data_IF_568961587134
#
_entry.id   IF_568961587134
#
_cell.length_a   1.000
_cell.length_b   1.000
_cell.length_c   1.000
_cell.angle_alpha   90.00
_cell.angle_beta   90.00
_cell.angle_gamma   90.00
#
_symmetry.space_group_name_H-M   'P 1'
#
loop_
_entity.id
_entity.type
_entity.pdbx_description
1 polymer ?
#
# COMPACT_ATOMS: atom_id res chain seq x y z
N UNK A 1 -35.05 28.08 71.81
CA UNK A 1 -34.37 28.50 70.19
C UNK A 1 -33.75 27.04 70.12
N UNK A 2 -34.69 25.93 69.93
CA UNK A 2 -34.07 24.76 70.11
C UNK A 2 -34.77 23.38 69.94
N UNK A 3 -36.00 23.88 68.65
CA UNK A 3 -36.67 22.25 67.99
C UNK A 3 -36.71 22.78 65.85
N UNK A 4 -36.88 24.24 66.13
CA UNK A 4 -36.92 24.50 64.57
C UNK A 4 -35.78 24.70 63.85
N UNK A 5 -34.74 24.62 64.39
CA UNK A 5 -33.46 24.32 63.79
C UNK A 5 -32.83 22.98 63.77
N UNK A 6 -32.90 21.82 64.59
CA UNK A 6 -33.06 20.29 63.94
C UNK A 6 -33.96 19.84 63.26
N UNK A 7 -35.27 20.26 62.71
CA UNK A 7 -35.84 19.83 61.88
C UNK A 7 -35.85 20.38 60.49
N UNK A 8 -35.21 21.71 60.16
CA UNK A 8 -34.61 22.06 59.04
C UNK A 8 -33.38 21.77 58.43
N UNK A 9 -32.57 21.23 59.84
CA UNK A 9 -31.01 20.44 59.17
C UNK A 9 -31.57 19.36 58.82
N UNK A 10 -32.31 18.25 59.23
CA UNK A 10 -32.85 16.84 58.90
C UNK A 10 -33.37 16.72 57.49
N UNK A 11 -33.92 17.46 57.72
CA UNK A 11 -35.07 17.69 55.93
C UNK A 11 -33.98 18.40 54.93
N UNK A 12 -33.47 19.16 54.99
CA UNK A 12 -32.23 19.60 54.07
C UNK A 12 -31.04 18.76 53.81
N UNK A 13 -30.98 17.56 54.98
CA UNK A 13 -29.85 16.66 55.15
C UNK A 13 -30.20 15.29 54.00
N UNK A 14 -31.78 15.19 54.59
CA UNK A 14 -32.69 14.47 53.80
C UNK A 14 -32.55 14.87 52.32
N UNK A 15 -33.27 15.94 51.45
CA UNK A 15 -32.94 16.44 50.68
C UNK A 15 -31.97 16.65 49.84
N UNK A 16 -30.82 16.74 50.42
CA UNK A 16 -29.49 17.17 49.79
C UNK A 16 -29.16 15.03 49.60
N UNK A 17 -29.29 14.28 50.56
CA UNK A 17 -28.62 13.13 50.39
C UNK A 17 -29.64 12.30 48.91
N UNK A 18 -31.30 12.57 49.02
CA UNK A 18 -32.02 12.31 48.01
C UNK A 18 -31.93 12.95 46.54
N UNK A 19 -31.17 14.12 47.04
CA UNK A 19 -30.43 14.60 45.23
C UNK A 19 -29.36 14.04 45.06
N UNK A 20 -28.44 13.64 45.99
CA UNK A 20 -26.63 13.87 45.52
C UNK A 20 -26.55 12.51 45.33
N UNK A 21 -27.13 11.17 45.62
CA UNK A 21 -27.59 10.44 45.55
C UNK A 21 -27.67 9.52 43.91
N UNK A 22 -28.75 10.14 43.25
CA UNK A 22 -28.87 9.76 41.81
C UNK A 22 -27.80 10.89 40.96
N UNK A 23 -27.76 12.12 41.70
CA UNK A 23 -26.97 12.97 40.98
C UNK A 23 -25.37 11.77 40.68
N UNK A 24 -24.96 11.66 41.67
CA UNK A 24 -23.45 10.92 41.76
C UNK A 24 -23.66 9.77 41.25
N UNK A 25 -24.80 8.71 41.20
CA UNK A 25 -24.60 7.93 40.03
C UNK A 25 -24.97 8.30 39.07
N UNK A 26 -25.73 9.11 38.50
CA UNK A 26 -25.47 9.78 37.14
C UNK A 26 -23.89 10.44 36.49
N UNK A 27 -23.29 11.01 37.79
CA UNK A 27 -22.03 11.34 37.02
C UNK A 27 -20.72 9.91 36.68
N UNK A 28 -21.39 9.06 38.15
CA UNK A 28 -20.32 7.55 37.98
C UNK A 28 -20.70 6.91 36.87
N UNK A 29 -21.84 7.12 36.25
CA UNK A 29 -22.39 6.02 35.32
C UNK A 29 -21.46 6.72 34.14
N UNK A 30 -21.80 8.05 33.60
CA UNK A 30 -21.09 8.92 32.72
C UNK A 30 -19.70 8.64 33.13
N UNK A 31 -18.79 8.67 33.99
CA UNK A 31 -17.08 8.23 33.83
C UNK A 31 -17.75 7.11 33.21
N UNK A 32 -18.26 6.04 33.87
CA UNK A 32 -18.04 4.37 33.71
C UNK A 32 -18.59 4.47 32.08
N UNK A 33 -19.10 4.79 31.33
CA UNK A 33 -19.46 5.44 30.13
C UNK A 33 -17.91 5.78 29.39
N UNK A 34 -17.86 6.49 29.75
CA UNK A 34 -16.30 7.35 29.24
C UNK A 34 -15.47 6.20 29.24
N UNK A 35 -15.24 6.16 30.18
CA UNK A 35 -13.81 4.91 30.53
C UNK A 35 -13.81 4.13 29.79
N UNK A 36 -15.46 3.17 29.32
CA UNK A 36 -15.04 2.14 28.08
C UNK A 36 -15.20 2.41 26.89
N UNK A 37 -15.61 4.03 26.55
CA UNK A 37 -15.53 4.34 25.40
C UNK A 37 -13.86 4.57 24.54
N UNK A 38 -13.23 4.89 25.96
CA UNK A 38 -11.84 4.98 25.43
C UNK A 38 -11.11 4.16 25.49
N UNK A 39 -11.06 2.74 26.56
CA UNK A 39 -11.01 1.28 26.51
C UNK A 39 -10.83 0.79 24.93
N UNK A 40 -12.51 0.79 24.74
CA UNK A 40 -13.07 0.25 23.39
C UNK A 40 -12.17 1.10 22.17
N UNK A 41 -11.88 1.94 21.97
CA UNK A 41 -11.47 2.52 21.09
C UNK A 41 -9.90 2.39 21.25
N UNK A 42 -8.97 1.93 21.85
CA UNK A 42 -7.44 1.71 21.99
C UNK A 42 -7.82 0.16 21.32
N UNK A 43 -9.10 -0.61 22.04
CA UNK A 43 -8.70 -1.75 21.55
C UNK A 43 -8.54 -1.80 19.96
N UNK A 44 -9.88 -0.80 19.55
CA UNK A 44 -10.16 -1.10 17.91
C UNK A 44 -9.10 -0.49 17.20
N UNK A 45 -8.31 0.85 17.90
CA UNK A 45 -7.10 0.81 17.07
C UNK A 45 -5.97 -0.11 17.25
N UNK A 46 -5.80 -0.81 17.97
CA UNK A 46 -4.64 -1.67 17.90
C UNK A 46 -5.14 -2.95 16.84
N UNK A 47 -6.48 -3.05 16.75
CA UNK A 47 -7.21 -4.10 15.74
C UNK A 47 -6.76 -3.63 14.54
N UNK A 48 -7.29 -2.04 14.67
CA UNK A 48 -6.86 -1.60 13.15
C UNK A 48 -5.29 -1.65 12.69
N UNK A 49 -4.53 -1.52 13.17
CA UNK A 49 -3.31 -1.59 12.91
C UNK A 49 -2.19 -2.84 12.89
N UNK A 50 -3.06 -3.56 13.52
CA UNK A 50 -2.68 -5.20 13.47
C UNK A 50 -3.08 -5.73 12.06
N UNK A 51 -4.49 -5.49 11.34
CA UNK A 51 -5.14 -5.68 10.33
C UNK A 51 -4.32 -5.08 9.15
N UNK A 52 -4.06 -4.09 9.36
CA UNK A 52 -2.69 -3.12 8.66
C UNK A 52 -1.53 -3.48 8.15
N UNK A 53 -0.97 -4.73 9.54
CA UNK A 53 0.32 -5.06 9.41
C UNK A 53 -0.44 -6.67 8.20
N UNK A 54 -1.80 -7.48 8.46
CA UNK A 54 -1.69 -8.60 7.68
C UNK A 54 -1.99 -8.31 6.33
N UNK A 55 -2.78 -7.17 5.81
CA UNK A 55 -3.22 -6.76 4.78
C UNK A 55 -1.87 -6.66 3.73
N UNK A 56 -0.83 -5.23 4.57
CA UNK A 56 0.33 -5.56 4.11
C UNK A 56 1.36 -6.34 3.62
N UNK A 57 1.42 -7.40 4.42
CA UNK A 57 2.22 -8.24 4.23
C UNK A 57 1.82 -9.00 3.12
N UNK A 58 0.54 -10.09 3.23
CA UNK A 58 -0.68 -10.17 2.10
C UNK A 58 0.17 -9.31 0.99
N UNK A 59 -0.20 -8.06 0.73
CA UNK A 59 -0.13 -7.22 -0.49
C UNK A 59 1.16 -7.17 -0.85
N UNK A 60 2.28 -7.09 -0.18
CA UNK A 60 3.46 -7.60 -0.56
C UNK A 60 4.19 -8.96 -0.73
N UNK A 61 3.86 -9.42 -0.30
CA UNK A 61 3.85 -10.67 -0.86
C UNK A 61 3.26 -10.87 -2.29
N UNK A 62 2.22 -10.77 -2.96
CA UNK A 62 1.47 -10.57 -4.22
C UNK A 62 2.35 -9.70 -4.83
N UNK A 63 2.58 -8.33 -4.82
CA UNK A 63 3.20 -7.71 -5.80
C UNK A 63 4.91 -7.99 -5.93
N UNK A 64 5.38 -8.74 -4.97
CA UNK A 64 6.81 -8.93 -5.06
C UNK A 64 6.36 -10.43 -6.21
N UNK A 65 5.15 -11.82 -5.82
CA UNK A 65 5.05 -12.36 -6.72
C UNK A 65 4.94 -12.17 -8.44
N UNK A 66 3.91 -11.16 -8.36
CA UNK A 66 3.52 -10.56 -9.32
C UNK A 66 4.33 -10.33 -10.46
N UNK A 67 5.47 -9.43 -10.09
CA UNK A 67 6.49 -8.66 -10.11
C UNK A 67 7.64 -9.34 -11.13
N UNK A 68 8.03 -10.51 -10.45
CA UNK A 68 8.15 -11.64 -10.45
C UNK A 68 8.28 -12.62 -12.12
N UNK A 69 6.78 -12.77 -12.08
CA UNK A 69 5.75 -13.48 -13.05
C UNK A 69 6.60 -12.69 -14.39
N UNK A 70 6.25 -11.45 -14.48
CA UNK A 70 6.23 -10.32 -14.87
C UNK A 70 7.58 -10.09 -15.52
N UNK A 71 8.78 -10.03 -14.89
CA UNK A 71 9.98 -9.77 -15.32
C UNK A 71 10.48 -11.31 -16.11
N UNK A 72 9.77 -12.31 -15.35
CA UNK A 72 10.39 -14.03 -15.83
C UNK A 72 9.43 -13.80 -17.38
N UNK A 73 8.33 -13.20 -17.68
CA UNK A 73 7.26 -13.33 -18.54
C UNK A 73 7.86 -12.27 -19.90
N UNK A 74 8.57 -11.07 -19.63
CA UNK A 74 9.27 -10.26 -20.52
C UNK A 74 10.91 -10.82 -20.83
N UNK A 75 11.23 -11.54 -19.89
CA UNK A 75 12.57 -12.42 -20.75
C UNK A 75 12.24 -13.05 -21.81
N UNK A 76 11.21 -13.81 -21.50
CA UNK A 76 10.63 -14.60 -22.76
C UNK A 76 10.02 -13.85 -24.09
N UNK A 77 9.54 -12.98 -23.93
CA UNK A 77 8.96 -12.25 -25.03
C UNK A 77 10.34 -11.77 -25.52
N UNK A 78 11.38 -11.32 -25.24
CA UNK A 78 12.80 -11.36 -25.33
C UNK A 78 13.95 -12.15 -26.17
N UNK A 79 13.45 -13.38 -25.22
CA UNK A 79 13.94 -14.50 -26.14
C UNK A 79 13.24 -15.16 -27.83
N UNK A 80 11.65 -14.46 -27.59
CA UNK A 80 11.44 -15.01 -29.07
C UNK A 80 11.69 -13.92 -29.99
N UNK A 81 11.97 -12.77 -29.59
CA UNK A 81 12.73 -11.45 -30.52
C UNK A 81 14.19 -12.21 -31.04
N UNK A 82 14.96 -12.64 -30.14
CA UNK A 82 16.28 -13.32 -30.09
C UNK A 82 16.28 -14.00 -31.30
N UNK A 83 15.28 -15.17 -30.85
CA UNK A 83 15.03 -16.10 -32.03
C UNK A 83 14.93 -15.75 -33.72
N UNK A 84 13.86 -15.12 -33.50
CA UNK A 84 13.49 -14.24 -34.44
C UNK A 84 15.02 -13.51 -35.75
N UNK A 85 15.78 -12.98 -34.54
CA UNK A 85 16.83 -12.41 -35.34
C UNK A 85 18.17 -13.25 -35.76
N UNK A 86 18.10 -14.27 -34.72
CA UNK A 86 18.81 -15.44 -35.42
C UNK A 86 18.26 -16.07 -36.78
N UNK A 87 17.70 -16.21 -37.25
CA UNK A 87 17.48 -16.34 -38.77
C UNK A 87 18.26 -15.56 -39.82
N UNK A 88 18.92 -16.29 -40.24
CA UNK A 88 19.61 -15.34 -41.23
C UNK A 88 19.33 -15.65 -42.64
N UNK A 89 18.68 -16.58 -42.84
CA UNK A 89 17.64 -16.95 -44.19
C UNK A 89 16.61 -15.77 -44.16
N UNK A 90 16.73 -14.95 -44.96
CA UNK A 90 15.89 -13.79 -45.37
C UNK A 90 14.00 -14.73 -46.04
N UNK A 91 14.21 -15.36 -46.56
CA UNK A 91 13.14 -15.99 -47.24
C UNK A 91 12.37 -16.47 -46.14
N UNK A 92 12.65 -16.74 -44.99
CA UNK A 92 11.76 -17.80 -43.80
C UNK A 92 10.69 -17.19 -42.82
N UNK A 93 9.39 -16.96 -42.85
CA UNK A 93 8.94 -16.20 -41.87
C UNK A 93 8.91 -16.78 -40.36
N UNK A 94 8.47 -16.09 -38.99
CA UNK A 94 8.77 -16.43 -38.31
C UNK A 94 7.65 -15.82 -36.91
N UNK A 95 6.93 -16.67 -36.44
CA UNK A 95 5.52 -16.40 -35.70
C UNK A 95 5.47 -17.93 -34.53
N UNK A 96 6.30 -17.25 -33.60
CA UNK A 96 6.11 -18.48 -32.15
C UNK A 96 5.20 -17.38 -31.45
N UNK A 97 4.75 -18.16 -30.24
CA UNK A 97 4.14 -17.77 -29.05
C UNK A 97 4.74 -17.77 -27.75
N UNK A 98 4.43 -17.12 -26.76
CA UNK A 98 4.43 -17.73 -25.47
C UNK A 98 3.60 -17.46 -25.28
N UNK A 99 2.89 -17.63 -24.19
CA UNK A 99 1.60 -17.64 -23.07
C UNK A 99 1.98 -16.32 -22.34
N UNK A 100 0.69 -15.53 -21.65
CA UNK A 100 1.24 -14.81 -21.10
C UNK A 100 0.78 -15.90 -19.88
N UNK A 101 1.18 -14.82 -18.55
CA UNK A 101 1.47 -16.12 -17.02
C UNK A 101 -0.17 -15.32 -16.71
N UNK A 102 -0.35 -16.68 -15.71
CA UNK A 102 -2.04 -16.61 -15.05
C UNK A 102 -1.63 -15.67 -14.12
N UNK A 103 -1.76 -14.48 -13.82
CA UNK A 103 -1.77 -13.35 -12.93
C UNK A 103 -2.35 -13.81 -12.10
N UNK A 104 -2.38 -13.40 -10.63
CA UNK A 104 -3.44 -13.17 -9.42
C UNK A 104 -3.29 -11.82 -9.16
N UNK A 105 -4.75 -11.37 -8.81
CA UNK A 105 -4.66 -9.94 -8.51
C UNK A 105 -3.99 -9.43 -7.26
N UNK A 106 -3.63 -8.55 -6.72
CA UNK A 106 -2.63 -8.33 -6.03
C UNK A 106 -3.61 -8.20 -4.73
N UNK A 107 -3.46 -8.34 -3.73
CA UNK A 107 -4.72 -8.50 -2.33
C UNK A 107 -4.37 -6.83 -2.05
N UNK A 108 -5.60 -6.34 -2.20
CA UNK A 108 -6.19 -5.16 -1.42
C UNK A 108 -7.05 -5.34 -0.42
N UNK A 109 -7.37 -4.49 0.59
CA UNK A 109 -8.29 -4.64 1.88
C UNK A 109 -9.09 -3.39 1.59
N UNK A 110 -9.99 -3.03 1.56
CA UNK A 110 -11.11 -2.14 0.86
C UNK A 110 -11.53 -1.51 1.91
N UNK A 111 -11.10 -2.01 3.11
CA UNK A 111 -11.65 -1.29 4.33
C UNK A 111 -10.43 -0.28 5.08
N UNK A 112 -8.99 -0.04 4.47
CA UNK A 112 -8.14 -0.33 4.94
C UNK A 112 -7.77 1.31 5.01
N UNK A 113 -8.50 2.24 4.23
CA UNK A 113 -8.58 3.53 4.17
C UNK A 113 -9.20 4.10 5.23
N UNK A 114 -10.65 3.32 5.56
CA UNK A 114 -11.17 4.13 6.65
C UNK A 114 -10.76 3.36 7.95
N UNK A 115 -9.59 2.97 8.42
CA UNK A 115 -9.37 2.83 9.41
C UNK A 115 -9.18 4.16 10.53
N UNK A 116 -9.42 4.06 11.88
CA UNK A 116 -8.70 5.10 12.47
C UNK A 116 -7.55 5.33 13.16
N UNK A 117 -6.63 5.31 12.47
CA UNK A 117 -5.48 4.76 12.97
C UNK A 117 -4.52 6.01 13.81
N UNK A 118 -5.18 7.12 13.78
CA UNK A 118 -4.65 8.56 14.70
C UNK A 118 -3.22 8.89 14.35
N UNK A 119 -2.93 8.74 13.20
CA UNK A 119 -1.37 9.31 12.57
C UNK A 119 -1.55 9.92 11.16
N UNK A 120 -1.24 11.34 10.90
CA UNK A 120 -1.13 11.32 9.48
C UNK A 120 -0.32 11.06 8.56
N UNK A 121 0.56 11.05 8.87
CA UNK A 121 2.04 10.13 8.03
C UNK A 121 0.99 7.92 7.65
N UNK A 122 0.42 7.80 8.33
CA UNK A 122 -0.17 6.25 8.09
C UNK A 122 -1.26 6.19 7.35
N UNK A 123 -1.59 7.12 7.83
CA UNK A 123 -3.12 7.45 6.70
C UNK A 123 -2.96 7.71 5.70
N UNK A 124 -2.07 8.84 5.43
CA UNK A 124 -1.77 9.28 3.99
C UNK A 124 -1.59 7.74 3.23
N UNK A 125 -0.14 7.07 3.59
CA UNK A 125 0.43 6.45 3.45
C UNK A 125 -0.72 4.96 3.13
N UNK A 126 -1.26 5.03 3.70
CA UNK A 126 -2.54 3.85 3.56
C UNK A 126 -3.37 4.21 1.79
N UNK A 127 -3.63 5.15 2.15
CA UNK A 127 -4.51 6.13 0.90
C UNK A 127 -3.57 5.63 -0.81
N UNK A 128 -1.91 6.05 -0.36
CA UNK A 128 -1.64 5.52 -1.60
C UNK A 128 -1.35 4.32 -1.92
N UNK A 129 -1.22 3.35 -1.19
CA UNK A 129 -1.41 1.62 -1.02
C UNK A 129 -2.61 1.87 -1.88
N UNK A 130 -3.69 2.11 -1.23
CA UNK A 130 -4.99 1.54 -2.03
C UNK A 130 -4.92 1.87 -3.24
N UNK A 131 -4.68 3.02 -3.64
CA UNK A 131 -4.83 3.99 -5.26
C UNK A 131 -3.51 3.09 -5.78
N UNK A 132 -2.22 2.63 -4.92
CA UNK A 132 -1.74 2.07 -6.01
C UNK A 132 -1.94 0.95 -6.30
N UNK A 133 -2.39 0.11 -5.60
CA UNK A 133 -3.09 -1.49 -5.56
C UNK A 133 -3.66 -1.18 -6.71
N UNK A 134 -5.17 -0.95 -6.50
CA UNK A 134 -6.33 -0.47 -7.80
C UNK A 134 -5.19 -0.31 -9.02
N UNK A 135 -4.25 0.42 -9.43
CA UNK A 135 -3.95 1.34 -10.45
C UNK A 135 -3.10 0.20 -11.20
N UNK A 136 -2.19 -0.72 -10.14
CA UNK A 136 -1.66 -1.87 -10.71
C UNK A 136 -2.65 -3.15 -10.96
N UNK A 137 -3.51 -3.61 -10.16
CA UNK A 137 -4.47 -4.75 -10.84
C UNK A 137 -5.12 -3.73 -11.98
N UNK A 138 -5.34 -3.11 -12.24
CA UNK A 138 -6.13 -2.79 -13.72
C UNK A 138 -4.61 -2.77 -14.31
N UNK A 139 -3.75 -1.93 -14.53
CA UNK A 139 -2.30 -2.49 -15.50
C UNK A 139 -2.05 -3.86 -15.79
N UNK A 140 -1.97 -4.34 -14.80
CA UNK A 140 -2.00 -5.92 -15.11
C UNK A 140 -2.74 -6.98 -15.76
N UNK A 141 -3.90 -6.45 -15.63
CA UNK A 141 -5.15 -6.67 -16.24
C UNK A 141 -5.22 -6.60 -17.92
N UNK A 142 -4.78 -5.35 -17.77
CA UNK A 142 -4.69 -4.90 -19.38
C UNK A 142 -3.44 -4.91 -20.08
N UNK A 143 -2.58 -5.51 -19.31
CA UNK A 143 -1.31 -6.18 -20.26
C UNK A 143 -1.69 -7.44 -20.84
N UNK A 144 -2.56 -8.11 -20.31
CA UNK A 144 -3.05 -9.44 -20.81
C UNK A 144 -3.66 -9.26 -22.34
N UNK A 145 -4.33 -8.44 -22.10
CA UNK A 145 -5.58 -7.49 -23.45
C UNK A 145 -4.53 -7.38 -24.44
N UNK A 146 -3.53 -6.25 -23.98
CA UNK A 146 -2.74 -5.60 -25.22
C UNK A 146 -1.59 -6.60 -25.90
N UNK A 147 -1.58 -7.51 -24.91
CA UNK A 147 -0.32 -9.12 -25.65
C UNK A 147 -1.17 -9.70 -26.63
N UNK A 148 -2.64 -9.88 -26.30
CA UNK A 148 -3.30 -10.58 -27.31
C UNK A 148 -3.54 -9.81 -28.30
N UNK A 149 -3.93 -8.72 -28.26
CA UNK A 149 -3.97 -7.64 -29.68
C UNK A 149 -2.55 -7.74 -30.45
N UNK A 150 -1.51 -7.55 -29.60
CA UNK A 150 -0.30 -7.62 -30.06
C UNK A 150 0.14 -9.19 -30.93
N UNK A 151 -0.39 -9.97 -30.74
CA UNK A 151 -0.26 -11.24 -31.15
C UNK A 151 -1.35 -11.43 -32.18
N UNK A 152 -2.14 -10.83 -32.37
CA UNK A 152 -3.22 -10.63 -33.41
C UNK A 152 -2.89 -9.77 -34.56
N UNK A 153 -2.00 -8.73 -34.02
CA UNK A 153 -1.39 -7.73 -35.06
C UNK A 153 -0.29 -8.40 -35.46
N UNK A 154 0.24 -9.12 -35.05
CA UNK A 154 1.53 -9.91 -35.90
C UNK A 154 0.85 -10.76 -36.91
N UNK A 155 -0.02 -11.96 -36.22
CA UNK A 155 -0.71 -12.37 -37.23
C UNK A 155 -0.87 -12.02 -38.54
N UNK A 156 -2.02 -10.56 -38.39
CA UNK A 156 -2.46 -9.78 -39.47
C UNK A 156 -1.53 -9.78 -40.39
N UNK A 157 -0.02 -9.08 -40.07
CA UNK A 157 0.96 -8.41 -40.74
C UNK A 157 1.40 -9.95 -41.98
N UNK A 158 1.31 -10.94 -41.65
CA UNK A 158 1.52 -12.12 -41.88
C UNK A 158 0.39 -12.78 -43.22
N UNK A 159 -1.16 -12.00 -42.71
CA UNK A 159 -2.09 -12.33 -43.47
C UNK A 159 -1.49 -11.30 -45.17
N UNK A 160 -1.37 -9.84 -44.22
CA UNK A 160 -1.07 -8.93 -45.52
C UNK A 160 -0.42 -8.77 -46.50
N UNK A 161 0.85 -9.63 -45.72
CA UNK A 161 2.03 -10.07 -46.88
C UNK A 161 1.95 -11.34 -47.68
N UNK A 162 0.74 -11.93 -47.97
CA UNK A 162 0.52 -13.33 -48.83
C UNK A 162 0.27 -12.70 -50.16
N UNK A 163 0.04 -11.63 -50.51
CA UNK A 163 -0.63 -10.96 -51.40
C UNK A 163 1.49 -10.46 -52.28
N UNK A 164 2.32 -10.22 -51.30
CA UNK A 164 3.87 -9.31 -51.98
C UNK A 164 4.63 -9.89 -50.60
N UNK A 165 5.28 -11.25 -50.36
CA UNK A 165 5.99 -11.91 -49.53
C UNK A 165 7.11 -11.53 -49.43
N UNK A 166 7.46 -10.37 -48.10
CA UNK A 166 8.51 -9.84 -47.44
C UNK A 166 8.71 -10.45 -46.12
N UNK A 167 9.49 -11.46 -46.19
CA UNK A 167 9.64 -12.47 -44.38
C UNK A 167 10.87 -11.61 -43.80
N UNK A 168 11.50 -10.85 -44.65
CA UNK A 168 12.67 -9.95 -43.79
C UNK A 168 11.65 -8.53 -42.85
N UNK A 169 11.32 -7.98 -43.14
CA UNK A 169 10.07 -7.19 -43.30
C UNK A 169 9.08 -7.68 -41.76
N UNK A 170 8.68 -8.51 -42.13
CA UNK A 170 7.93 -9.44 -41.07
C UNK A 170 8.30 -9.47 -39.97
N UNK A 171 9.57 -10.28 -40.00
CA UNK A 171 10.48 -10.52 -38.45
C UNK A 171 10.90 -9.36 -38.20
N UNK A 172 11.28 -8.13 -38.98
CA UNK A 172 11.75 -6.81 -38.22
C UNK A 172 10.43 -5.94 -37.62
N UNK A 173 8.89 -6.07 -38.20
CA UNK A 173 8.20 -5.70 -37.41
C UNK A 173 7.23 -6.61 -36.04
N UNK A 174 7.72 -7.67 -36.32
CA UNK A 174 7.82 -9.17 -35.12
C UNK A 174 8.12 -8.55 -34.38
N UNK A 175 9.65 -8.36 -34.26
CA UNK A 175 10.77 -8.35 -33.21
C UNK A 175 10.64 -7.31 -32.70
N UNK A 176 10.63 -5.72 -33.56
CA UNK A 176 9.93 -4.16 -32.57
C UNK A 176 8.83 -4.47 -31.99
N UNK A 177 7.48 -5.29 -32.40
CA UNK A 177 6.82 -5.16 -31.54
C UNK A 177 6.60 -5.81 -29.98
N UNK A 178 7.08 -7.06 -30.14
CA UNK A 178 7.83 -7.58 -29.10
C UNK A 178 8.60 -7.10 -27.92
N UNK A 179 9.75 -5.89 -28.42
CA UNK A 179 10.49 -5.41 -27.55
C UNK A 179 10.08 -4.68 -27.04
N UNK A 180 9.09 -3.52 -28.04
CA UNK A 180 8.57 -2.93 -27.20
C UNK A 180 7.86 -3.16 -26.35
N UNK A 181 6.87 -4.16 -26.01
CA UNK A 181 5.93 -4.46 -25.08
C UNK A 181 6.68 -5.11 -24.21
N UNK A 182 7.84 -6.24 -24.06
CA UNK A 182 8.84 -6.12 -23.06
C UNK A 182 9.28 -5.26 -22.39
N UNK A 183 9.71 -4.15 -23.17
CA UNK A 183 10.52 -2.97 -22.26
C UNK A 183 9.14 -2.27 -21.23
N UNK A 184 8.04 -2.33 -22.04
CA UNK A 184 7.05 -1.95 -21.27
C UNK A 184 6.62 -2.37 -19.96
N UNK A 185 6.85 -3.62 -19.96
CA UNK A 185 6.43 -4.53 -19.02
C UNK A 185 7.84 -4.48 -17.76
N UNK A 186 9.34 -3.79 -18.69
CA UNK A 186 10.48 -3.86 -17.19
C UNK A 186 9.88 -2.26 -16.76
N UNK A 187 9.51 -1.66 -17.86
CA UNK A 187 9.31 -0.25 -17.10
C UNK A 187 8.47 -0.02 -15.85
N UNK A 188 7.05 -0.84 -16.25
CA UNK A 188 6.29 -1.19 -15.22
C UNK A 188 6.96 -1.87 -14.22
N UNK A 189 7.20 -3.33 -14.22
CA UNK A 189 7.67 -3.67 -13.11
C UNK A 189 8.85 -2.90 -12.11
N UNK A 190 10.26 -2.42 -12.80
CA UNK A 190 10.78 -1.39 -12.08
C UNK A 190 10.58 -0.15 -11.31
N UNK A 191 9.88 0.67 -11.90
CA UNK A 191 9.06 1.98 -11.73
C UNK A 191 7.62 1.81 -10.72
N UNK A 192 6.66 1.20 -11.82
CA UNK A 192 5.42 1.57 -10.83
C UNK A 192 5.43 0.38 -9.58
N UNK A 193 5.77 -0.90 -10.20
CA UNK A 193 5.86 -2.02 -8.92
C UNK A 193 7.15 -1.79 -8.04
N UNK A 194 7.91 -1.19 -8.10
CA UNK A 194 9.22 -1.15 -7.23
C UNK A 194 8.88 0.01 -6.46
N UNK A 195 8.24 1.61 -6.81
CA UNK A 195 7.76 2.16 -6.28
C UNK A 195 6.30 1.69 -5.12
N UNK A 196 5.50 0.84 -5.27
CA UNK A 196 4.25 -0.11 -4.48
C UNK A 196 4.95 -0.55 -3.32
N UNK A 197 5.86 -1.34 -3.79
CA UNK A 197 6.55 -2.15 -2.89
C UNK A 197 7.30 -1.34 -1.81
N UNK A 198 8.18 0.11 -2.03
CA UNK A 198 8.51 0.99 -1.18
C UNK A 198 7.61 1.53 0.18
N UNK A 199 6.61 2.28 -1.07
CA UNK A 199 5.18 2.25 -0.25
C UNK A 199 4.92 1.62 0.81
N UNK A 200 4.41 0.86 0.31
CA UNK A 200 4.20 -0.48 1.36
C UNK A 200 5.08 -1.08 2.59
N UNK A 201 5.98 -0.96 1.99
CA UNK A 201 7.15 -1.51 2.92
C UNK A 201 7.41 -0.01 4.38
N UNK A 202 7.12 0.85 3.97
CA UNK A 202 7.63 2.35 4.54
C UNK A 202 5.81 2.49 5.65
N UNK A 203 4.51 1.73 5.11
CA UNK A 203 3.37 1.67 5.51
C UNK A 203 4.01 0.33 6.72
N UNK A 204 4.65 -0.54 6.46
CA UNK A 204 4.59 -1.92 7.34
C UNK A 204 5.71 -1.45 8.64
N UNK A 205 6.75 -1.08 8.73
CA UNK A 205 7.87 -0.35 9.20
C UNK A 205 7.56 0.76 10.12
N UNK A 206 6.79 1.94 9.87
CA UNK A 206 5.77 2.75 10.29
C UNK A 206 4.64 2.47 11.55
N UNK A 207 4.23 1.26 10.64
CA UNK A 207 2.94 0.47 11.67
C UNK A 207 3.58 -0.34 13.15
N UNK A 208 4.57 -0.67 12.57
CA UNK A 208 5.92 -1.46 13.58
C UNK A 208 6.10 -0.73 14.96
N UNK A 209 6.38 0.49 14.11
CA UNK A 209 6.89 1.31 15.55
C UNK A 209 5.50 2.21 16.46
N UNK A 210 4.37 1.85 15.71
CA UNK A 210 3.44 2.67 16.51
C UNK A 210 3.10 1.44 17.37
N UNK A 211 2.94 0.39 16.97
CA UNK A 211 2.48 -0.72 17.70
C UNK A 211 3.12 -1.21 18.92
N UNK A 212 4.82 -0.85 18.71
CA UNK A 212 5.27 -0.79 20.28
C UNK A 212 4.97 -0.50 21.49
N UNK A 213 5.40 -1.16 22.91
CA UNK A 213 4.84 -0.37 23.59
C UNK A 213 4.99 1.20 23.98
N UNK A 214 5.81 2.08 23.42
CA UNK A 214 6.21 3.54 23.42
C UNK A 214 6.32 4.40 22.07
N UNK A 215 5.10 3.68 20.87
CA UNK A 215 4.38 3.65 20.07
C UNK A 215 3.95 5.06 19.77
N UNK A 216 3.16 5.57 21.07
CA UNK A 216 2.65 6.76 21.33
C UNK A 216 3.84 7.89 21.82
N UNK A 217 4.80 7.50 22.12
CA UNK A 217 6.04 8.70 22.27
C UNK A 217 6.78 8.73 20.88
N UNK A 218 6.47 7.56 20.03
CA UNK A 218 6.98 7.87 18.22
C UNK A 218 6.61 8.65 17.56
N UNK A 219 5.17 8.35 17.88
CA UNK A 219 3.70 9.12 16.99
C UNK A 219 4.05 10.67 17.67
N UNK A 220 4.19 11.06 18.69
CA UNK A 220 4.50 12.31 19.30
C UNK A 220 5.63 13.01 18.81
N UNK A 221 7.05 12.26 18.72
CA UNK A 221 8.44 12.77 18.65
C UNK A 221 7.87 13.35 17.07
N UNK A 222 7.51 12.41 16.15
CA UNK A 222 7.49 12.23 14.61
C UNK A 222 6.50 13.18 13.80
N UNK A 223 4.94 13.19 14.59
CA UNK A 223 4.01 13.96 13.85
C UNK A 223 3.20 15.15 15.13
N UNK A 224 4.00 14.73 16.26
CA UNK A 224 3.14 15.67 17.77
C UNK A 224 3.66 17.25 16.66
N UNK A 225 2.62 18.25 17.24
CA UNK A 225 2.90 19.60 16.91
C UNK A 225 3.51 19.82 17.97
N UNK A 226 4.02 19.47 18.88
CA UNK A 226 4.38 20.37 20.46
C UNK A 226 5.32 21.46 19.79
N UNK A 227 5.74 22.54 20.30
CA UNK A 227 6.85 23.67 20.17
C UNK A 227 8.16 23.30 20.83
N UNK A 228 8.06 21.82 21.59
CA UNK A 228 9.60 21.79 22.06
C UNK A 228 10.41 21.23 21.04
N UNK A 229 9.67 20.62 19.57
CA UNK A 229 10.10 20.24 18.84
C UNK A 229 10.40 21.48 17.92
N UNK A 230 9.27 22.21 17.89
CA UNK A 230 9.71 23.52 16.52
C UNK A 230 9.74 24.73 17.22
N UNK A 231 11.21 25.34 16.94
CA UNK A 231 11.13 27.14 17.53
C UNK A 231 10.24 28.08 17.46
N UNK A 232 9.11 27.66 16.39
CA UNK A 232 8.07 28.85 17.03
C UNK A 232 6.97 28.40 16.02
N UNK A 233 5.75 29.22 16.60
CA UNK A 233 4.36 28.78 16.09
C UNK A 233 4.64 29.05 14.44
N UNK A 234 5.29 29.52 13.64
CA UNK A 234 5.42 29.39 11.98
C UNK A 234 5.66 28.20 11.71
N UNK A 235 6.94 27.95 11.93
CA UNK A 235 7.15 26.34 11.78
C UNK A 235 6.31 25.30 11.78
N UNK A 236 5.48 25.34 13.09
CA UNK A 236 4.54 24.57 13.34
C UNK A 236 3.47 24.73 12.54
N UNK A 237 2.95 25.87 11.93
CA UNK A 237 1.92 25.86 10.86
C UNK A 237 2.41 25.72 9.34
N UNK A 238 3.96 25.87 9.15
CA UNK A 238 3.96 25.21 7.88
C UNK A 238 4.38 24.00 7.98
N UNK A 239 4.81 23.75 9.18
CA UNK A 239 4.90 22.39 9.21
C UNK A 239 3.34 20.90 8.65
N UNK A 240 2.07 21.72 9.39
CA UNK A 240 1.34 21.25 9.82
C UNK A 240 0.46 21.24 8.29
N UNK A 241 0.90 22.44 7.04
CA UNK A 241 -0.08 22.69 6.12
C UNK A 241 1.50 22.38 4.81
N UNK A 242 2.25 21.65 4.84
CA UNK A 242 3.33 20.94 3.66
C UNK A 242 3.57 19.65 3.71
N UNK A 243 3.44 18.97 2.08
CA UNK A 243 3.65 17.91 1.79
C UNK A 243 5.17 17.43 2.60
N UNK A 244 6.03 18.28 2.27
CA UNK A 244 7.37 18.00 2.71
C UNK A 244 7.27 16.96 4.43
N UNK A 245 6.37 16.92 5.04
CA UNK A 245 6.52 16.79 6.43
C UNK A 245 6.15 15.25 6.43
N UNK A 246 5.94 14.81 5.59
CA UNK A 246 5.48 13.40 5.10
C UNK A 246 7.52 12.39 4.83
N UNK A 247 8.04 13.12 4.01
CA UNK A 247 9.39 13.44 3.27
C UNK A 247 10.28 12.87 3.94
N UNK A 248 9.97 14.15 5.36
CA UNK A 248 11.17 13.95 6.66
C UNK A 248 10.95 12.13 7.67
N UNK A 249 9.29 12.02 7.32
CA UNK A 249 9.57 10.66 7.57
C UNK A 249 9.86 9.56 7.42
N UNK A 250 9.73 9.21 6.13
CA UNK A 250 10.39 8.72 5.00
C UNK A 250 11.75 8.48 5.42
N UNK A 251 12.81 9.99 5.40
CA UNK A 251 14.02 9.97 5.62
C UNK A 251 14.44 8.75 7.27
N UNK A 252 13.34 9.31 8.07
CA UNK A 252 13.93 8.28 9.19
C UNK A 252 13.53 7.21 9.52
N UNK A 253 12.96 7.02 8.13
CA UNK A 253 12.87 4.88 8.06
C UNK A 253 13.31 4.54 7.28
N UNK A 254 14.14 4.91 6.03
CA UNK A 254 14.61 4.97 4.66
C UNK A 254 15.78 3.51 5.02
N UNK A 255 16.86 3.66 6.15
CA UNK A 255 17.26 2.72 6.43
C UNK A 255 16.83 1.14 6.37
N UNK A 256 16.20 1.56 7.25
CA UNK A 256 15.02 0.09 7.60
C UNK A 256 14.07 -0.25 6.55
N UNK A 257 13.49 0.91 5.76
CA UNK A 257 13.02 -0.23 4.36
C UNK A 257 13.67 -0.26 3.52
N UNK A 258 14.84 0.11 3.14
CA UNK A 258 16.04 -0.58 2.16
C UNK A 258 16.47 -1.76 2.76
N UNK A 259 16.87 -2.01 3.97
CA UNK A 259 17.34 -3.32 4.07
C UNK A 259 16.03 -4.04 4.22
N UNK A 260 14.86 -4.36 4.32
CA UNK A 260 13.78 -4.71 4.53
C UNK A 260 13.99 -5.21 3.04
N UNK A 261 13.63 -4.11 1.89
CA UNK A 261 13.06 -4.69 0.80
C UNK A 261 14.17 -4.93 0.32
N UNK A 262 15.62 -4.91 0.52
CA UNK A 262 16.89 -6.08 -0.05
C UNK A 262 16.67 -7.06 0.72
N UNK A 263 16.46 -7.44 1.96
CA UNK A 263 15.64 -9.09 2.52
C UNK A 263 14.90 -9.80 1.80
N UNK A 264 13.89 -8.94 1.35
CA UNK A 264 12.52 -9.53 0.83
C UNK A 264 13.39 -10.10 -0.64
N UNK A 265 14.03 -9.54 -1.41
CA UNK A 265 14.57 -9.43 -2.57
C UNK A 265 15.51 -10.56 -2.77
N UNK A 266 16.02 -11.06 -2.04
CA UNK A 266 17.05 -12.05 -1.87
C UNK A 266 16.38 -13.23 -1.61
N UNK A 267 15.39 -12.91 -1.03
CA UNK A 267 14.47 -14.59 -0.75
C UNK A 267 13.55 -14.48 -1.70
N UNK A 268 12.89 -13.46 -2.63
CA UNK A 268 12.25 -13.61 -3.53
C UNK A 268 13.11 -14.32 -4.79
N UNK A 269 14.41 -13.97 -5.15
CA UNK A 269 15.19 -14.45 -6.15
C UNK A 269 15.55 -16.19 -5.95
N UNK A 270 15.75 -16.66 -4.49
CA UNK A 270 16.06 -17.92 -4.30
C UNK A 270 14.60 -19.24 -4.61
N UNK A 271 13.21 -18.09 -4.53
CA UNK A 271 12.22 -18.64 -4.89
C UNK A 271 11.75 -19.12 -6.33
N UNK A 272 12.38 -18.30 -7.05
CA UNK A 272 12.01 -18.39 -8.53
C UNK A 272 12.94 -19.42 -9.29
N UNK A 273 13.76 -20.12 -8.59
CA UNK A 273 15.00 -21.09 -9.39
C UNK A 273 14.74 -22.19 -8.69
N UNK A 274 13.43 -22.52 -7.46
CA UNK A 274 12.96 -23.87 -7.49
C UNK A 274 11.95 -24.24 -7.73
#
# INVERSE_FOLDING_TARGET
MTMLDSNFINEWQELIGAALGPFLAVILSAIGFWIKSVIEDKKERKEFLRRIEISLARSLNDIFTAREQLRWFSSRVKNLAAESRSITDDKVFFLNRVNFPTMREIYRDIDMPNFKVKSYYLHNKIMWVDAGTKEMNEVVLNLKSDFEDLIRQNELLVAVMRNSPNPKMQRSAYEQNLESFANAIDDFTSKSMGQGIEIMTQVKIYNEKLRRRNGHLFLWKQEGTKFKFFRNKKEQKAFARNLDSLDRIDKVIEKEVQNAITNAEDRAKKLVHT
#
